data_IF_167916849853
#
_entry.id   IF_167916849853
#
_cell.length_a   1.000
_cell.length_b   1.000
_cell.length_c   1.000
_cell.angle_alpha   90.00
_cell.angle_beta   90.00
_cell.angle_gamma   90.00
#
_symmetry.space_group_name_H-M   'P 1'
#
loop_
_entity.id
_entity.type
_entity.pdbx_description
1 polymer ?
#
# COMPACT_ATOMS: atom_id res chain seq x y z
N UNK A 1 -2.61 -7.25 3.03
CA UNK A 1 -1.83 -6.41 2.60
C UNK A 1 -1.10 -6.23 3.63
N UNK A 2 0.60 -6.39 3.85
CA UNK A 2 1.06 -6.58 5.04
C UNK A 2 2.19 -5.21 4.63
N UNK A 3 2.20 -4.48 5.67
CA UNK A 3 3.32 -3.89 5.52
C UNK A 3 4.26 -3.94 7.06
N UNK A 4 5.70 -3.74 7.17
CA UNK A 4 6.58 -4.20 7.77
C UNK A 4 6.88 -2.74 8.50
N UNK A 5 7.39 -2.34 9.20
CA UNK A 5 8.06 -0.87 9.43
C UNK A 5 9.04 -1.15 10.87
N UNK A 6 10.12 -0.49 11.39
CA UNK A 6 10.77 -0.83 12.46
C UNK A 6 10.60 0.74 13.59
N UNK A 7 9.59 -0.29 14.58
CA UNK A 7 9.44 0.36 15.55
C UNK A 7 8.51 0.33 16.51
N UNK A 8 9.10 -0.89 17.80
CA UNK A 8 8.53 -0.70 19.52
C UNK A 8 7.33 -1.45 19.80
N UNK A 9 7.88 -2.67 20.62
CA UNK A 9 6.83 -2.32 22.18
C UNK A 9 5.36 -3.53 22.26
N UNK A 10 5.11 -4.58 22.17
CA UNK A 10 4.64 -4.91 23.31
C UNK A 10 3.66 -7.01 22.61
N UNK A 11 4.15 -7.71 23.40
CA UNK A 11 4.86 -9.25 23.27
C UNK A 11 4.22 -10.13 22.42
N UNK A 12 4.88 -10.92 22.00
CA UNK A 12 4.82 -12.62 21.93
C UNK A 12 4.41 -13.19 20.23
N UNK A 13 6.01 -13.96 19.95
CA UNK A 13 5.76 -14.78 19.12
C UNK A 13 5.34 -15.27 17.45
N UNK A 14 6.62 -14.43 16.53
CA UNK A 14 6.84 -14.57 15.32
C UNK A 14 8.20 -13.83 15.21
N UNK A 15 9.19 -14.50 13.85
CA UNK A 15 10.56 -13.58 13.71
C UNK A 15 10.58 -12.49 13.27
N UNK A 16 9.23 -11.59 12.94
CA UNK A 16 9.03 -9.90 13.47
C UNK A 16 9.52 -9.52 14.43
N UNK A 17 9.52 -9.90 16.05
CA UNK A 17 10.35 -9.82 17.14
C UNK A 17 11.49 -9.76 17.41
N UNK A 18 11.96 -10.70 16.78
CA UNK A 18 13.52 -10.50 16.73
C UNK A 18 14.59 -9.20 16.16
N UNK A 19 14.00 -8.74 14.86
CA UNK A 19 14.24 -7.60 14.56
C UNK A 19 13.67 -5.87 14.98
N UNK A 20 12.85 -6.19 16.25
CA UNK A 20 11.95 -4.98 16.18
C UNK A 20 11.14 -4.02 15.25
N UNK A 21 10.62 -4.86 14.71
CA UNK A 21 9.46 -4.83 13.58
C UNK A 21 7.98 -4.52 13.98
N UNK A 22 7.70 -3.16 13.85
CA UNK A 22 5.92 -3.43 13.47
C UNK A 22 5.46 -3.60 12.50
N UNK A 23 4.53 -4.71 12.85
CA UNK A 23 3.42 -5.50 11.62
C UNK A 23 1.87 -4.49 11.31
N UNK A 24 1.66 -4.18 10.57
CA UNK A 24 0.20 -3.63 10.02
C UNK A 24 -0.20 -4.75 8.96
N UNK A 25 -1.21 -5.26 9.46
CA UNK A 25 -1.99 -6.29 8.28
C UNK A 25 -3.26 -5.54 7.98
N UNK A 26 -3.38 -5.25 6.96
CA UNK A 26 -4.68 -4.87 6.13
C UNK A 26 -4.89 -6.04 5.40
N UNK A 27 -5.77 -6.79 6.60
CA UNK A 27 -6.75 -7.37 5.57
C UNK A 27 -7.75 -7.77 4.93
N UNK A 28 -7.35 -8.56 3.62
CA UNK A 28 -8.90 -8.31 2.70
C UNK A 28 -9.28 -9.86 2.69
N UNK A 29 -10.46 -10.28 2.49
CA UNK A 29 -10.95 -11.60 2.55
C UNK A 29 -10.08 -12.48 1.71
N UNK A 30 -9.84 -13.49 1.30
CA UNK A 30 -8.80 -14.33 1.12
C UNK A 30 -9.96 -15.06 0.47
N UNK A 31 -10.10 -15.30 -1.01
CA UNK A 31 -10.66 -16.57 -1.81
C UNK A 31 -12.07 -15.90 -2.28
N UNK A 32 -11.99 -14.93 -3.23
CA UNK A 32 -12.96 -14.99 -4.61
C UNK A 32 -11.92 -14.45 -5.60
N UNK A 33 -12.05 -15.28 -6.59
CA UNK A 33 -11.90 -15.12 -7.99
C UNK A 33 -13.02 -14.39 -8.40
N UNK A 34 -12.99 -13.90 -9.67
CA UNK A 34 -12.41 -12.76 -10.39
C UNK A 34 -13.05 -11.20 -9.79
N UNK A 35 -13.61 -11.11 -9.06
CA UNK A 35 -14.04 -9.63 -8.89
C UNK A 35 -13.64 -9.37 -7.31
N UNK A 36 -13.00 -10.11 -6.98
CA UNK A 36 -12.37 -9.02 -4.90
C UNK A 36 -11.72 -7.68 -5.40
N UNK A 37 -11.99 -6.95 -4.86
CA UNK A 37 -11.81 -5.52 -5.09
C UNK A 37 -11.21 -4.78 -3.31
N UNK A 38 -10.15 -4.54 -3.30
CA UNK A 38 -9.77 -3.86 -2.09
C UNK A 38 -10.53 -2.83 -2.34
N UNK A 39 -10.80 -2.63 -0.56
CA UNK A 39 -11.81 -1.64 -0.30
C UNK A 39 -10.67 -0.32 -0.35
N UNK A 40 -11.57 0.88 -0.53
CA UNK A 40 -11.23 1.87 -1.07
C UNK A 40 -10.18 2.27 0.39
N UNK A 41 -11.04 2.40 1.42
CA UNK A 41 -10.46 2.85 2.75
C UNK A 41 -9.83 1.87 3.46
N UNK A 42 -9.28 0.68 3.12
CA UNK A 42 -8.33 0.33 3.78
C UNK A 42 -7.21 0.62 2.46
N UNK A 43 -6.93 1.02 1.15
CA UNK A 43 -5.88 1.40 0.86
C UNK A 43 -5.56 2.81 1.47
N UNK A 44 -6.69 3.57 1.70
CA UNK A 44 -6.58 4.98 2.53
C UNK A 44 -5.63 4.70 3.43
N UNK A 45 -6.14 3.99 4.81
CA UNK A 45 -5.75 3.57 5.70
C UNK A 45 -4.03 2.74 5.84
N UNK A 46 -3.98 2.18 4.73
CA UNK A 46 -2.52 1.59 4.26
C UNK A 46 -1.42 2.73 3.99
N UNK A 47 -2.00 3.54 2.91
CA UNK A 47 -1.55 4.73 2.85
C UNK A 47 -0.73 5.72 3.43
N UNK A 48 -1.73 5.93 4.61
CA UNK A 48 -1.50 6.73 5.64
C UNK A 48 -0.34 6.30 6.39
N UNK A 49 -0.33 5.07 6.30
CA UNK A 49 1.12 4.33 7.33
C UNK A 49 1.97 4.66 6.48
N UNK A 50 2.11 4.24 4.95
CA UNK A 50 3.45 4.53 4.31
C UNK A 50 3.72 6.20 4.14
N UNK A 51 2.80 7.28 4.48
CA UNK A 51 3.33 8.53 4.28
C UNK A 51 3.96 8.71 5.69
N UNK A 52 3.55 8.13 6.73
CA UNK A 52 4.54 8.53 8.40
C UNK A 52 6.01 8.36 7.95
N UNK A 53 6.53 9.23 8.14
CA UNK A 53 8.03 9.00 8.26
C UNK A 53 8.49 8.35 9.36
N UNK A 54 7.80 8.24 10.54
CA UNK A 54 8.01 7.66 11.62
C UNK A 54 8.16 5.87 11.37
N UNK A 55 7.18 5.52 10.50
CA UNK A 55 7.62 4.18 9.89
C UNK A 55 8.74 3.80 8.89
N UNK A 56 9.44 4.69 8.53
CA UNK A 56 10.46 4.28 7.94
C UNK A 56 11.51 3.64 8.15
N UNK A 57 12.26 2.52 7.54
CA UNK A 57 12.33 1.80 6.28
C UNK A 57 10.89 1.25 6.26
N UNK A 58 10.06 1.13 5.24
CA UNK A 58 8.55 0.07 5.22
C UNK A 58 8.71 -1.01 4.18
N UNK A 59 8.64 -2.29 4.60
CA UNK A 59 8.52 -3.45 3.48
C UNK A 59 7.52 -3.69 3.07
N UNK A 60 6.70 -3.38 1.94
CA UNK A 60 5.17 -3.68 1.33
C UNK A 60 5.42 -5.32 0.86
N UNK A 61 4.38 -5.91 1.39
CA UNK A 61 4.12 -7.13 0.52
C UNK A 61 2.54 -7.86 0.26
N UNK A 62 2.22 -9.02 -0.74
CA UNK A 62 1.72 -9.44 -0.39
C UNK A 62 2.05 -11.08 -0.76
N UNK A 63 0.97 -11.77 -1.00
CA UNK A 63 1.18 -13.26 -1.07
C UNK A 63 2.16 -13.91 -2.53
N UNK A 64 1.80 -12.93 -3.08
CA UNK A 64 2.62 -12.74 -4.79
C UNK A 64 3.51 -11.60 -4.94
N UNK A 65 3.15 -10.42 -4.22
CA UNK A 65 3.65 -9.33 -4.40
C UNK A 65 3.22 -8.60 -5.77
N UNK A 66 2.43 -9.30 -6.73
CA UNK A 66 1.99 -8.17 -7.65
C UNK A 66 0.63 -7.74 -7.73
N UNK A 67 -0.65 -8.27 -7.82
CA UNK A 67 -2.33 -7.68 -7.40
C UNK A 67 -2.08 -6.48 -6.68
N UNK A 68 -2.52 -6.78 -4.94
CA UNK A 68 -2.44 -6.24 -3.71
C UNK A 68 -1.29 -4.89 -4.09
N UNK A 69 -0.40 -5.38 -3.73
CA UNK A 69 0.56 -4.25 -3.46
C UNK A 69 0.76 -3.48 -4.41
N UNK A 70 0.72 -4.03 -6.17
CA UNK A 70 0.54 -3.18 -7.24
C UNK A 70 -0.61 -1.88 -7.22
N UNK A 71 -1.80 -2.26 -6.91
CA UNK A 71 -2.64 -1.50 -6.63
C UNK A 71 -2.41 -0.44 -5.52
N UNK A 72 -2.00 -0.91 -3.82
CA UNK A 72 -1.40 0.10 -3.24
C UNK A 72 -0.29 1.43 -3.55
N UNK A 73 0.54 0.39 -4.50
CA UNK A 73 1.41 1.53 -4.77
C UNK A 73 0.92 2.43 -6.22
N UNK A 74 0.02 1.83 -6.89
CA UNK A 74 -0.57 3.06 -7.94
C UNK A 74 -1.22 3.92 -7.10
N UNK A 75 -1.87 3.92 -6.34
CA UNK A 75 -2.57 4.58 -5.25
C UNK A 75 -1.63 5.69 -4.48
N UNK A 76 -0.35 5.00 -3.87
CA UNK A 76 0.58 6.02 -3.84
C UNK A 76 1.18 6.75 -4.85
N UNK A 77 1.28 6.20 -6.01
CA UNK A 77 1.47 7.10 -6.89
C UNK A 77 0.83 8.74 -7.37
N UNK A 78 -0.52 8.51 -7.15
CA UNK A 78 -1.36 8.82 -6.95
C UNK A 78 -1.81 10.45 -5.92
N UNK A 79 -1.08 9.67 -4.97
CA UNK A 79 -0.39 10.64 -3.91
C UNK A 79 0.74 11.77 -4.24
N UNK A 80 1.36 11.27 -5.21
CA UNK A 80 2.96 11.52 -5.88
C UNK A 80 2.47 12.80 -6.96
N UNK A 81 1.33 12.54 -7.23
CA UNK A 81 0.63 13.16 -8.59
C UNK A 81 1.35 12.98 -9.69
N UNK A 82 1.95 11.51 -9.90
CA UNK A 82 1.79 10.92 -11.33
C UNK A 82 0.62 10.50 -12.54
N UNK A 83 0.88 10.88 -13.51
CA UNK A 83 0.20 10.70 -14.48
C UNK A 83 -0.35 9.15 -14.60
N UNK A 84 -1.86 8.98 -14.60
CA UNK A 84 -2.51 7.93 -14.96
C UNK A 84 -1.82 6.88 -15.81
N UNK A 85 -1.44 7.09 -17.06
CA UNK A 85 -0.85 5.86 -17.84
C UNK A 85 0.38 5.87 -17.39
N UNK A 86 1.27 7.02 -16.32
CA UNK A 86 3.03 6.16 -15.76
C UNK A 86 2.74 4.97 -14.71
N UNK A 87 1.13 5.45 -14.11
CA UNK A 87 0.72 4.68 -13.13
C UNK A 87 0.58 3.39 -13.22
N UNK A 88 -0.31 3.16 -14.37
CA UNK A 88 -1.30 1.97 -14.70
C UNK A 88 0.02 1.17 -16.06
N UNK A 89 0.79 1.99 -16.44
CA UNK A 89 2.03 1.02 -17.27
C UNK A 89 3.03 0.43 -15.69
N UNK A 90 3.27 1.09 -15.11
CA UNK A 90 4.14 0.76 -13.47
C UNK A 90 3.21 -0.86 -13.15
N UNK A 91 2.43 -0.22 -13.04
CA UNK A 91 0.95 -1.65 -12.51
C UNK A 91 1.25 -2.97 -13.47
N UNK A 92 1.17 -2.66 -14.82
CA UNK A 92 1.48 -3.90 -15.21
C UNK A 92 2.52 -4.15 -15.37
N UNK A 93 3.75 -3.88 -15.83
CA UNK A 93 5.05 -4.26 -15.58
C UNK A 93 5.34 -5.15 -14.12
N UNK A 94 4.83 -5.16 -13.38
CA UNK A 94 4.65 -5.70 -12.06
C UNK A 94 3.87 -6.29 -11.83
N UNK A 95 2.49 -6.63 -12.57
CA UNK A 95 1.30 -7.57 -12.54
C UNK A 95 1.80 -9.04 -12.71
N UNK A 96 2.89 -9.48 -13.06
CA UNK A 96 3.40 -10.81 -13.19
C UNK A 96 2.51 -11.56 -14.72
N UNK A 97 2.24 -10.85 -15.38
CA UNK A 97 1.83 -10.79 -16.84
C UNK A 97 0.52 -10.91 -17.11
N UNK A 98 -0.78 -11.52 -15.89
CA UNK A 98 -1.60 -11.08 -15.87
C UNK A 98 -2.37 -9.89 -14.89
N UNK A 99 -2.33 -8.62 -15.63
CA UNK A 99 -2.62 -7.53 -15.01
C UNK A 99 -4.95 -7.55 -14.99
N UNK A 100 -4.88 -7.78 -13.76
CA UNK A 100 -6.53 -7.59 -13.14
C UNK A 100 -7.01 -5.84 -13.69
N UNK A 101 -8.08 -5.70 -14.39
CA UNK A 101 -8.78 -4.58 -14.74
C UNK A 101 -9.62 -3.84 -13.83
N UNK A 102 -10.07 -4.74 -12.43
CA UNK A 102 -10.38 -4.06 -11.24
C UNK A 102 -9.39 -3.24 -10.38
N UNK A 103 -8.49 -3.83 -10.55
CA UNK A 103 -6.98 -3.54 -9.47
C UNK A 103 -6.75 -1.78 -10.37
N UNK A 104 -6.72 -2.02 -11.45
CA UNK A 104 -7.17 -0.58 -12.60
C UNK A 104 -7.86 0.45 -12.08
N UNK A 105 -8.81 -0.04 -12.07
CA UNK A 105 -9.93 0.88 -11.90
C UNK A 105 -10.09 1.01 -10.37
N UNK A 106 -9.34 0.64 -9.54
CA UNK A 106 -9.42 1.10 -8.20
C UNK A 106 -7.93 2.11 -8.11
N UNK A 107 -7.13 1.65 -8.55
CA UNK A 107 -6.20 3.05 -8.70
C UNK A 107 -6.89 4.15 -9.56
N UNK A 108 -7.92 4.04 -10.49
CA UNK A 108 -8.40 5.28 -11.03
C UNK A 108 -9.43 6.14 -10.22
N UNK A 109 -10.26 4.64 -9.38
CA UNK A 109 -11.10 5.86 -8.45
C UNK A 109 -10.70 6.39 -7.39
N UNK A 110 -9.59 6.12 -6.69
CA UNK A 110 -9.10 6.22 -5.50
C UNK A 110 -8.65 7.76 -5.18
N UNK A 111 -8.92 8.39 -4.57
CA UNK A 111 -8.83 9.63 -4.32
C UNK A 111 -7.86 10.16 -3.19
N UNK A 112 -6.81 11.19 -3.81
CA UNK A 112 -5.42 10.95 -3.06
C UNK A 112 -6.27 12.06 -2.11
N UNK A 113 -7.37 13.16 -1.92
CA UNK A 113 -7.38 13.59 -0.73
C UNK A 113 -8.38 13.29 0.03
N UNK A 114 -8.47 12.28 0.16
CA UNK A 114 -9.46 11.54 1.42
C UNK A 114 -8.23 10.77 2.17
N UNK A 115 -6.87 10.61 1.84
CA UNK A 115 -6.03 10.00 3.28
C UNK A 115 -6.13 10.75 4.38
N UNK A 116 -6.04 10.23 5.32
CA UNK A 116 -5.69 11.06 6.60
C UNK A 116 -4.59 11.08 6.96
N UNK A 117 -4.05 12.43 6.56
CA UNK A 117 -2.52 12.47 7.19
C UNK A 117 -1.96 13.41 8.16
N UNK A 118 -0.79 13.25 8.69
CA UNK A 118 -0.58 14.42 9.12
C UNK A 118 0.48 15.22 8.60
N UNK A 119 0.67 16.68 8.10
CA UNK A 119 1.44 17.20 7.70
C UNK A 119 3.06 17.20 7.98
N UNK A 120 2.82 17.26 9.57
CA UNK A 120 3.59 17.43 10.60
C UNK A 120 5.15 16.24 10.18
N UNK A 121 4.47 14.76 9.84
CA UNK A 121 4.96 13.91 9.69
C UNK A 121 5.16 12.96 8.37
N UNK A 122 4.34 13.89 6.99
CA UNK A 122 4.87 13.55 5.83
C UNK A 122 6.53 13.60 5.19
N UNK A 123 6.87 12.76 3.85
CA UNK A 123 7.96 12.55 4.07
C UNK A 123 8.47 13.60 2.71
N UNK A 124 9.85 13.90 2.67
CA UNK A 124 10.02 15.33 2.22
C UNK A 124 10.14 15.33 0.91
N UNK A 125 10.50 14.18 -0.17
CA UNK A 125 9.83 13.43 -1.46
C UNK A 125 7.87 14.06 -1.81
N UNK A 126 7.48 14.40 -0.51
CA UNK A 126 6.14 14.60 -1.19
C UNK A 126 5.80 15.92 -0.90
N UNK A 127 6.46 16.92 -0.41
CA UNK A 127 6.51 18.61 -0.28
C UNK A 127 7.38 19.02 -1.62
N UNK A 128 6.09 19.30 -2.54
CA UNK A 128 6.52 19.93 -3.86
C UNK A 128 5.38 21.45 -3.24
#
# INVERSE_FOLDING_TARGET
MILHTTHCSLPRSCAVYSNNLQLFHFGTDGNKEPFSIVPLDLLQSAIACILDVRNHPILIHCSKGTHRTGCLIGCMRKVQYWSLTSILAEYQRFAGGKPRVLDQQSIELFNPNQVPCDPKYLPAWLRM
#
